data_IF_529310752659
#
_entry.id   IF_529310752659
#
_cell.length_a   1.000
_cell.length_b   1.000
_cell.length_c   1.000
_cell.angle_alpha   90.00
_cell.angle_beta   90.00
_cell.angle_gamma   90.00
#
_symmetry.space_group_name_H-M   'P 1'
#
loop_
_entity.id
_entity.type
_entity.pdbx_description
1 polymer ?
#
# COMPACT_ATOMS: atom_id res chain seq x y z
N UNK A 1 23.70 -54.22 20.38
CA UNK A 1 22.36 -55.43 20.08
C UNK A 1 21.67 -54.21 18.68
N UNK A 2 22.44 -53.26 18.40
CA UNK A 2 22.17 -52.29 17.33
C UNK A 2 21.98 -52.28 15.54
N UNK A 3 23.29 -52.78 15.49
CA UNK A 3 23.83 -52.57 14.04
C UNK A 3 23.15 -53.90 12.87
N UNK A 4 23.20 -55.25 13.72
CA UNK A 4 22.40 -56.39 12.97
C UNK A 4 21.08 -55.86 12.96
N UNK A 5 20.10 -55.54 13.17
CA UNK A 5 19.23 -55.04 13.15
C UNK A 5 18.70 -53.92 11.66
N UNK A 6 19.88 -52.71 11.88
CA UNK A 6 20.05 -51.62 10.45
C UNK A 6 20.22 -52.70 9.52
N UNK A 7 20.55 -53.69 9.26
CA UNK A 7 21.88 -54.17 8.19
C UNK A 7 20.40 -55.04 7.56
N UNK A 8 19.63 -55.91 8.57
CA UNK A 8 18.64 -56.32 8.17
C UNK A 8 17.53 -55.56 7.35
N UNK A 9 17.25 -54.99 7.98
CA UNK A 9 16.35 -53.81 7.83
C UNK A 9 16.63 -53.11 6.15
N UNK A 10 17.96 -52.69 5.92
CA UNK A 10 18.43 -52.12 5.05
C UNK A 10 18.30 -53.32 3.46
N UNK A 11 18.59 -54.11 4.20
CA UNK A 11 18.74 -55.98 3.33
C UNK A 11 18.01 -55.77 2.99
N UNK A 12 16.63 -56.32 3.53
CA UNK A 12 15.29 -56.47 3.57
C UNK A 12 14.43 -55.13 2.84
N UNK A 13 14.56 -54.43 2.99
CA UNK A 13 14.45 -52.70 2.06
C UNK A 13 14.93 -52.82 0.44
N UNK A 14 16.03 -53.18 0.43
CA UNK A 14 16.60 -53.00 -0.56
C UNK A 14 16.24 -54.19 -1.77
N UNK A 15 15.99 -55.54 -0.69
CA UNK A 15 15.37 -56.60 -1.90
C UNK A 15 14.19 -55.98 -2.41
N UNK A 16 13.42 -55.54 -1.82
CA UNK A 16 11.96 -55.19 -1.90
C UNK A 16 11.89 -54.18 -2.92
N UNK A 17 12.82 -53.51 -2.91
CA UNK A 17 12.90 -52.24 -4.38
C UNK A 17 13.54 -53.35 -5.40
N UNK A 18 14.52 -54.23 -5.40
CA UNK A 18 14.95 -54.93 -6.45
C UNK A 18 14.05 -55.65 -6.64
N UNK A 19 12.75 -56.32 -6.23
CA UNK A 19 12.43 -57.29 -6.53
C UNK A 19 11.20 -56.69 -6.95
N UNK A 20 10.52 -55.62 -6.15
CA UNK A 20 9.92 -54.43 -7.20
C UNK A 20 9.97 -53.85 -8.40
N UNK A 21 11.52 -53.37 -8.66
CA UNK A 21 12.12 -53.19 -9.74
C UNK A 21 11.89 -54.09 -11.10
N UNK A 22 12.18 -55.29 -10.40
CA UNK A 22 12.32 -56.29 -11.40
C UNK A 22 11.14 -56.46 -11.92
N UNK A 23 9.46 -56.69 -11.28
CA UNK A 23 8.40 -57.39 -11.34
C UNK A 23 7.72 -55.89 -12.27
N UNK A 24 8.11 -54.65 -12.11
CA UNK A 24 7.69 -53.52 -12.69
C UNK A 24 8.24 -53.33 -14.18
N UNK A 25 9.84 -54.17 -15.01
CA UNK A 25 10.02 -54.25 -16.03
C UNK A 25 9.52 -55.23 -16.87
N UNK A 26 8.25 -56.05 -16.10
CA UNK A 26 7.95 -56.95 -16.56
C UNK A 26 6.38 -56.62 -17.22
N UNK A 27 5.72 -55.30 -17.05
CA UNK A 27 4.86 -54.72 -17.86
C UNK A 27 5.07 -53.15 -18.13
N UNK A 28 5.61 -53.04 -18.89
CA UNK A 28 5.97 -51.67 -19.50
C UNK A 28 4.78 -50.87 -20.17
N UNK A 29 3.68 -51.23 -20.01
CA UNK A 29 2.27 -50.69 -20.51
C UNK A 29 1.80 -50.12 -18.70
N UNK A 30 2.09 -50.69 -17.80
CA UNK A 30 1.54 -49.92 -16.61
C UNK A 30 2.45 -48.84 -16.84
N UNK A 31 4.41 -48.62 -16.55
CA UNK A 31 5.25 -47.16 -16.82
C UNK A 31 4.33 -46.12 -17.47
N UNK A 32 3.89 -46.59 -18.92
CA UNK A 32 3.51 -45.66 -19.87
C UNK A 32 1.99 -44.80 -19.21
N UNK A 33 1.28 -45.36 -18.56
CA UNK A 33 0.10 -45.52 -17.71
C UNK A 33 -0.16 -44.61 -16.61
N UNK A 34 1.10 -44.91 -15.84
CA UNK A 34 1.50 -43.73 -14.96
C UNK A 34 1.72 -43.05 -15.45
N UNK A 35 2.70 -42.48 -16.02
CA UNK A 35 3.73 -41.06 -16.57
C UNK A 35 2.34 -40.84 -16.90
N UNK A 36 1.42 -40.91 -18.27
CA UNK A 36 0.64 -40.45 -18.71
C UNK A 36 -0.81 -40.33 -17.41
N UNK A 37 -0.73 -40.58 -16.64
CA UNK A 37 -1.84 -40.06 -15.47
C UNK A 37 -0.80 -39.05 -14.91
N UNK A 38 0.51 -39.11 -14.26
CA UNK A 38 0.98 -37.94 -13.88
C UNK A 38 1.32 -36.88 -14.74
N UNK A 39 1.17 -37.10 -15.64
CA UNK A 39 1.24 -36.09 -16.72
C UNK A 39 -0.02 -35.28 -16.97
N UNK A 40 -1.23 -35.95 -16.83
CA UNK A 40 -3.12 -35.10 -16.51
C UNK A 40 -2.71 -34.28 -15.20
N UNK A 41 -2.12 -35.28 -14.17
CA UNK A 41 -2.64 -34.71 -12.94
C UNK A 41 -2.02 -33.31 -12.96
N UNK A 42 -0.24 -32.99 -13.60
CA UNK A 42 0.06 -32.05 -13.27
C UNK A 42 0.02 -31.27 -14.70
N UNK A 43 -0.56 -31.20 -15.38
CA UNK A 43 -1.87 -30.06 -16.19
C UNK A 43 -2.82 -29.69 -15.03
N UNK A 44 -3.77 -30.63 -14.57
CA UNK A 44 -4.72 -30.28 -13.65
C UNK A 44 -4.20 -29.06 -12.92
N UNK A 45 -2.77 -29.72 -11.65
CA UNK A 45 -2.37 -28.61 -10.89
C UNK A 45 -1.57 -27.70 -11.68
N UNK A 46 -1.55 -27.45 -12.72
CA UNK A 46 -1.42 -26.45 -13.68
C UNK A 46 -2.34 -25.34 -13.39
N UNK A 47 -3.49 -25.51 -14.49
CA UNK A 47 -4.81 -25.27 -14.93
C UNK A 47 -5.33 -24.56 -13.48
N UNK A 48 -4.98 -25.52 -12.46
CA UNK A 48 -5.77 -25.30 -11.09
C UNK A 48 -4.41 -23.87 -10.25
N UNK A 49 -3.52 -23.66 -10.64
CA UNK A 49 -3.16 -22.95 -10.23
C UNK A 49 -2.75 -21.16 -11.18
N UNK A 50 -3.02 -21.66 -12.15
CA UNK A 50 -3.46 -20.70 -13.26
C UNK A 50 -4.88 -19.78 -13.21
N UNK A 51 -5.69 -20.89 -12.83
CA UNK A 51 -7.02 -20.30 -12.42
C UNK A 51 -7.07 -19.59 -10.87
N UNK A 52 -6.35 -20.10 -9.75
CA UNK A 52 -6.05 -19.51 -8.48
C UNK A 52 -5.12 -17.70 -9.11
N UNK A 53 -4.26 -17.80 -9.51
CA UNK A 53 -3.53 -16.71 -10.16
C UNK A 53 -4.69 -15.72 -10.87
N UNK A 54 -5.59 -16.48 -12.17
CA UNK A 54 -6.65 -15.46 -12.61
C UNK A 54 -7.36 -15.09 -11.39
N UNK A 55 -8.03 -15.73 -10.55
CA UNK A 55 -8.88 -15.19 -9.82
C UNK A 55 -8.33 -14.03 -8.84
N UNK A 56 -6.72 -14.32 -8.04
CA UNK A 56 -5.88 -13.56 -7.74
C UNK A 56 -6.18 -11.93 -8.52
N UNK A 57 -5.68 -12.12 -9.93
CA UNK A 57 -5.73 -10.94 -10.88
C UNK A 57 -6.97 -10.42 -10.91
N UNK A 58 -8.21 -11.05 -11.28
CA UNK A 58 -9.71 -10.59 -11.13
C UNK A 58 -9.76 -9.68 -10.27
N UNK A 59 -8.99 -10.01 -8.62
CA UNK A 59 -9.13 -9.10 -7.74
C UNK A 59 -8.45 -7.53 -7.22
N UNK A 60 -7.23 -7.99 -8.09
CA UNK A 60 -6.64 -6.23 -8.74
C UNK A 60 -7.21 -5.36 -9.82
N UNK A 61 -7.79 -4.45 -8.59
CA UNK A 61 -7.85 -3.43 -9.74
C UNK A 61 -7.05 -2.51 -10.03
N UNK A 62 -6.62 -2.36 -11.14
CA UNK A 62 -5.59 -1.58 -12.02
C UNK A 62 -5.56 -0.24 -11.48
N UNK A 63 -4.98 0.34 -10.70
CA UNK A 63 -4.36 2.01 -10.03
C UNK A 63 -4.83 2.95 -11.68
N UNK A 64 -5.77 2.76 -12.24
CA UNK A 64 -6.27 3.84 -12.84
C UNK A 64 -7.55 5.05 -12.02
N UNK A 65 -6.58 5.94 -11.85
CA UNK A 65 -7.79 6.70 -10.24
C UNK A 65 -6.90 6.59 -8.96
N UNK A 66 -6.54 7.18 -8.82
CA UNK A 66 -6.26 7.54 -7.75
C UNK A 66 -7.24 7.96 -7.15
N UNK A 67 -7.70 8.03 -6.42
CA UNK A 67 -9.01 8.33 -5.21
C UNK A 67 -8.76 9.84 -4.66
N UNK A 68 -9.12 10.82 -5.65
CA UNK A 68 -9.32 12.02 -4.96
C UNK A 68 -9.34 12.21 -3.49
N UNK A 69 -8.93 12.35 -2.87
CA UNK A 69 -9.38 12.68 -1.01
C UNK A 69 -9.81 14.56 -0.78
N UNK A 70 -9.10 15.51 -1.17
CA UNK A 70 -9.50 16.72 -1.81
C UNK A 70 -8.50 17.25 -2.17
N UNK A 71 -9.18 18.77 -2.74
CA UNK A 71 -8.48 19.84 -3.96
C UNK A 71 -8.31 21.09 -2.86
N UNK A 72 -7.17 21.33 -3.50
CA UNK A 72 -6.60 22.13 -2.43
C UNK A 72 -5.93 23.57 -3.37
N UNK A 73 -6.27 24.58 -3.36
CA UNK A 73 -6.10 25.91 -3.83
C UNK A 73 -5.56 26.97 -2.93
N UNK A 74 -4.36 27.12 -3.74
CA UNK A 74 -3.36 28.56 -2.83
C UNK A 74 -3.58 29.87 -3.47
N UNK A 75 -3.75 30.48 -2.94
CA UNK A 75 -3.81 32.47 -2.84
C UNK A 75 -3.26 33.14 -2.29
N UNK A 76 -1.95 33.97 -3.06
CA UNK A 76 -1.31 34.99 -2.43
C UNK A 76 -2.08 35.85 -1.90
N UNK A 77 -1.96 36.21 -0.58
CA UNK A 77 -2.22 37.33 0.46
C UNK A 77 -1.47 38.03 0.63
N UNK A 78 -0.25 38.07 0.97
CA UNK A 78 1.18 39.14 1.08
C UNK A 78 2.64 37.68 0.08
N UNK A 79 3.49 38.47 0.86
CA UNK A 79 4.67 38.07 1.02
C UNK A 79 4.73 36.66 1.84
N UNK A 80 5.03 35.55 1.36
CA UNK A 80 5.46 34.57 2.08
C UNK A 80 3.56 34.12 3.51
N UNK A 81 2.88 34.87 2.68
CA UNK A 81 1.23 34.19 3.54
C UNK A 81 0.24 33.96 2.39
N UNK A 82 -0.07 33.03 2.49
CA UNK A 82 -0.99 32.35 1.50
C UNK A 82 -2.59 32.11 2.35
N UNK A 83 -3.43 32.47 1.67
CA UNK A 83 -4.40 31.86 1.77
C UNK A 83 -4.62 30.56 1.21
N UNK A 84 -5.00 29.30 1.65
CA UNK A 84 -5.40 27.93 1.42
C UNK A 84 -6.92 27.39 1.72
N UNK A 85 -7.34 27.03 0.67
CA UNK A 85 -8.40 26.33 0.44
C UNK A 85 -8.41 25.29 0.43
N UNK A 86 -9.27 24.17 1.32
CA UNK A 86 -9.39 22.87 1.17
C UNK A 86 -10.62 22.16 1.03
N UNK A 87 -10.68 21.85 0.06
CA UNK A 87 -11.94 20.94 -0.20
C UNK A 87 -12.09 19.17 -0.38
N UNK A 88 -12.86 18.99 1.06
CA UNK A 88 -12.54 17.55 0.39
C UNK A 88 -13.99 16.85 0.14
N UNK A 89 -14.29 15.45 -0.76
CA UNK A 89 -15.14 15.03 -1.02
C UNK A 89 -16.24 15.08 -0.21
N UNK A 90 -15.65 14.47 1.43
CA UNK A 90 -16.93 14.18 2.51
C UNK A 90 -17.54 15.80 2.58
N UNK A 91 -17.35 16.55 1.97
CA UNK A 91 -17.95 17.87 2.20
C UNK A 91 -17.10 18.79 3.22
N UNK A 92 -15.95 18.62 3.54
CA UNK A 92 -15.28 19.20 4.68
C UNK A 92 -14.77 20.95 3.85
N UNK A 93 -14.79 21.60 3.87
CA UNK A 93 -14.40 22.98 3.31
C UNK A 93 -13.93 23.93 4.38
N UNK A 94 -12.30 23.82 4.31
CA UNK A 94 -11.82 24.62 5.57
C UNK A 94 -10.85 25.94 4.54
N UNK A 95 -11.14 27.10 4.95
CA UNK A 95 -9.96 27.86 4.16
C UNK A 95 -9.34 28.61 5.44
N UNK A 96 -8.19 28.38 5.23
CA UNK A 96 -7.30 28.83 6.54
C UNK A 96 -6.18 29.73 5.71
N UNK A 97 -5.63 30.41 6.61
CA UNK A 97 -4.28 31.52 6.36
C UNK A 97 -3.15 30.36 6.25
N UNK A 98 -2.10 30.35 5.62
CA UNK A 98 -1.11 29.55 5.77
C UNK A 98 0.53 30.36 5.63
N UNK A 99 1.40 30.47 6.38
CA UNK A 99 2.48 31.01 6.16
C UNK A 99 4.06 30.36 5.40
N UNK A 100 4.26 30.46 4.97
CA UNK A 100 5.64 29.75 4.45
C UNK A 100 5.92 29.90 2.83
N UNK A 101 6.59 29.07 2.03
CA UNK A 101 7.16 28.75 0.77
C UNK A 101 5.91 27.51 0.41
N UNK A 102 5.99 26.55 1.33
CA UNK A 102 5.45 25.28 1.10
C UNK A 102 4.37 24.61 1.61
N UNK A 103 3.50 24.23 1.27
CA UNK A 103 2.57 23.16 2.23
C UNK A 103 2.78 22.11 1.84
N UNK A 104 2.43 21.12 2.85
CA UNK A 104 2.26 20.10 3.27
C UNK A 104 0.89 19.26 3.77
N UNK A 105 0.55 18.27 3.30
CA UNK A 105 -0.77 17.54 4.05
C UNK A 105 -0.19 16.04 4.73
N UNK A 106 -0.51 15.90 5.72
CA UNK A 106 -0.70 14.37 6.50
C UNK A 106 -2.06 14.15 6.53
N UNK A 107 -2.48 12.59 6.50
CA UNK A 107 -2.98 12.03 6.64
C UNK A 107 -2.77 10.41 7.50
N UNK A 108 -3.71 10.18 8.40
CA UNK A 108 -3.91 9.12 8.89
C UNK A 108 -4.75 8.06 8.27
N UNK A 109 -4.08 6.67 7.64
CA UNK A 109 -4.84 5.75 6.83
C UNK A 109 -5.09 4.37 8.17
N UNK A 110 -5.94 3.67 7.74
CA UNK A 110 -6.50 2.41 8.47
C UNK A 110 -6.48 1.47 7.65
N UNK A 111 -5.91 0.65 7.62
CA UNK A 111 -6.03 -0.62 7.13
C UNK A 111 -6.41 -1.73 7.61
N UNK A 112 -7.29 -2.89 7.57
CA UNK A 112 -7.35 -3.89 7.88
C UNK A 112 -6.85 -5.25 7.11
N UNK A 113 -5.77 -6.06 8.40
CA UNK A 113 -4.79 -6.46 7.91
C UNK A 113 -4.96 -8.51 8.39
N UNK A 114 -4.31 -9.36 7.88
CA UNK A 114 -4.56 -10.53 8.32
C UNK A 114 -5.30 -11.57 7.92
N UNK A 115 -6.49 -12.13 8.76
CA UNK A 115 -8.02 -12.88 8.01
C UNK A 115 -8.61 -11.38 7.48
N UNK A 116 -9.03 -10.51 7.80
CA UNK A 116 -10.21 -9.79 7.91
C UNK A 116 -9.75 -9.12 6.21
N UNK A 117 -8.11 -9.38 5.81
CA UNK A 117 -7.92 -8.73 4.34
C UNK A 117 -8.52 -9.25 2.70
N UNK A 118 -9.52 -10.58 3.38
CA UNK A 118 -10.17 -11.62 2.60
C UNK A 118 -11.93 -10.84 2.12
N UNK A 119 -12.43 -9.77 3.05
CA UNK A 119 -13.69 -9.22 3.37
C UNK A 119 -13.98 -7.94 2.69
N UNK A 120 -12.63 -7.58 1.66
CA UNK A 120 -12.49 -6.82 1.05
C UNK A 120 -13.15 -4.76 1.05
N UNK A 121 -12.71 -4.96 3.24
CA UNK A 121 -13.14 -3.65 3.55
C UNK A 121 -11.87 -2.78 3.23
N UNK A 122 -12.87 -1.97 2.41
CA UNK A 122 -12.23 -0.54 2.18
C UNK A 122 -11.24 0.17 3.21
N UNK A 123 -9.95 0.36 2.95
CA UNK A 123 -9.17 1.08 3.83
C UNK A 123 -9.85 2.76 4.29
N UNK A 124 -9.32 2.82 5.77
CA UNK A 124 -10.31 4.22 6.36
C UNK A 124 -8.89 5.52 5.91
N UNK A 125 -9.17 6.03 5.61
CA UNK A 125 -8.56 7.08 5.79
C UNK A 125 -8.73 8.71 6.23
N UNK A 126 -8.15 9.84 6.84
CA UNK A 126 -8.54 10.89 7.55
C UNK A 126 -7.37 11.93 7.62
N UNK A 127 -7.39 13.00 7.00
CA UNK A 127 -6.85 14.41 6.69
C UNK A 127 -6.62 14.25 8.30
N UNK A 128 -5.27 14.65 8.76
CA UNK A 128 -5.27 15.41 10.15
C UNK A 128 -4.60 16.77 10.19
N UNK A 129 -3.39 16.95 9.15
CA UNK A 129 -2.84 18.41 9.45
C UNK A 129 -2.26 19.04 8.62
N UNK A 130 -2.66 20.02 8.12
CA UNK A 130 -1.96 20.74 6.93
C UNK A 130 -1.06 21.94 7.74
N UNK A 131 0.30 22.02 7.40
CA UNK A 131 1.11 22.61 7.73
C UNK A 131 2.25 23.08 6.49
N UNK A 132 2.35 24.96 6.49
CA UNK A 132 3.62 25.81 6.32
C UNK A 132 4.60 25.21 6.29
N UNK A 133 5.61 25.06 5.19
CA UNK A 133 6.88 25.28 5.64
C UNK A 133 7.59 26.35 4.83
N UNK A 134 9.01 26.60 5.65
CA UNK A 134 10.10 27.77 4.76
C UNK A 134 11.08 27.13 3.94
N UNK A 135 11.48 27.78 3.07
CA UNK A 135 12.44 26.78 2.33
C UNK A 135 14.10 27.14 3.14
N UNK A 136 14.04 28.85 3.76
CA UNK A 136 15.16 28.61 4.48
C UNK A 136 15.13 28.02 5.92
N UNK A 137 16.56 27.81 6.10
CA UNK A 137 16.64 27.28 7.57
C UNK A 137 16.72 28.11 8.59
N UNK A 138 17.24 29.41 8.13
CA UNK A 138 17.27 30.77 9.24
C UNK A 138 15.83 31.05 9.47
N UNK A 139 14.68 31.03 8.44
CA UNK A 139 13.38 31.65 8.60
C UNK A 139 12.56 30.45 9.38
N UNK A 140 12.77 29.36 9.31
CA UNK A 140 12.18 27.69 9.46
C UNK A 140 12.38 28.24 10.61
N UNK A 141 13.50 28.58 11.60
CA UNK A 141 13.48 28.61 13.14
C UNK A 141 13.01 29.89 13.48
N UNK A 142 12.91 30.60 13.11
CA UNK A 142 12.79 31.98 13.75
C UNK A 142 11.09 32.80 13.05
N UNK A 143 11.11 32.75 11.99
CA UNK A 143 9.64 32.78 11.65
C UNK A 143 8.49 32.14 12.01
N UNK A 144 7.44 32.43 12.55
CA UNK A 144 6.17 31.92 13.12
C UNK A 144 5.68 30.75 11.99
N UNK A 145 5.42 29.15 12.30
CA UNK A 145 5.19 28.55 12.00
C UNK A 145 3.87 28.02 11.95
N UNK A 146 3.38 27.69 10.68
CA UNK A 146 1.67 27.10 10.66
C UNK A 146 1.11 26.04 10.68
N UNK A 147 0.52 25.62 11.36
CA UNK A 147 -0.14 23.67 11.58
C UNK A 147 -1.58 24.08 11.91
N UNK A 148 -2.27 23.55 11.20
CA UNK A 148 -3.79 23.49 11.29
C UNK A 148 -4.07 21.96 11.62
N UNK A 149 -4.99 21.84 12.45
CA UNK A 149 -5.60 20.42 12.50
C UNK A 149 -6.62 20.14 11.87
N UNK A 150 -6.84 19.29 10.91
CA UNK A 150 -8.15 19.24 9.86
C UNK A 150 -9.19 18.46 10.67
N UNK A 151 -8.52 17.20 11.93
CA UNK A 151 -9.68 16.25 12.24
C UNK A 151 -9.94 16.63 13.55
N UNK A 152 -10.81 16.35 14.16
CA UNK A 152 -11.47 16.40 15.70
C UNK A 152 -10.96 15.11 16.29
N UNK A 153 -10.26 14.75 17.31
CA UNK A 153 -9.59 14.27 18.09
C UNK A 153 -11.07 13.47 18.49
N UNK A 154 -11.14 11.73 18.21
CA UNK A 154 -12.16 11.13 18.23
C UNK A 154 -11.54 9.98 19.53
N UNK A 155 -12.48 9.66 20.32
CA UNK A 155 -12.30 8.75 21.29
C UNK A 155 -13.29 7.50 21.18
N UNK A 156 -12.65 6.44 21.06
CA UNK A 156 -11.57 5.89 20.60
C UNK A 156 -10.93 5.80 19.92
N UNK A 157 -9.60 6.22 19.57
CA UNK A 157 -9.02 6.31 18.77
C UNK A 157 -7.94 5.07 18.07
N UNK A 158 -8.56 3.90 17.18
CA UNK A 158 -8.19 2.91 16.76
C UNK A 158 -6.73 3.02 16.06
N UNK A 159 -6.20 4.28 15.44
CA UNK A 159 -4.94 4.08 15.20
C UNK A 159 -3.88 4.64 16.01
N UNK A 160 -3.92 5.05 17.00
CA UNK A 160 -2.77 4.77 18.18
C UNK A 160 -2.98 4.06 19.09
N UNK A 161 -4.48 2.94 18.93
CA UNK A 161 -4.14 1.52 19.98
C UNK A 161 -3.39 0.68 19.09
N UNK A 162 -3.53 1.12 17.85
CA UNK A 162 -2.72 -0.06 16.58
C UNK A 162 -1.03 0.29 17.14
N UNK A 163 -0.71 1.43 16.79
CA UNK A 163 0.44 1.84 17.20
C UNK A 163 1.23 1.85 18.55
N UNK A 164 0.14 1.56 19.56
CA UNK A 164 0.63 1.31 20.99
C UNK A 164 0.71 -0.52 20.91
N UNK A 165 -0.14 -1.11 20.39
CA UNK A 165 -0.36 -2.37 20.57
C UNK A 165 -0.32 -3.39 19.69
N UNK A 166 0.34 -3.03 18.43
CA UNK A 166 0.30 -3.50 17.35
C UNK A 166 -0.64 -4.54 17.01
N UNK A 167 -1.91 -4.13 16.31
CA UNK A 167 -2.96 -5.29 16.74
C UNK A 167 -2.66 -5.92 15.30
N UNK A 168 -3.20 -7.31 15.22
CA UNK A 168 -3.24 -8.30 14.58
C UNK A 168 -3.72 -7.99 13.44
N UNK A 169 -5.05 -7.37 13.49
CA UNK A 169 -6.27 -7.38 12.28
C UNK A 169 -6.38 -5.82 11.57
N UNK A 170 -5.39 -5.00 12.03
CA UNK A 170 -5.40 -3.50 11.54
C UNK A 170 -4.17 -3.03 11.93
N UNK A 171 -3.56 -1.99 10.68
CA UNK A 171 -2.30 -1.66 10.86
C UNK A 171 -2.88 -0.28 10.11
N UNK A 172 -2.03 0.68 11.25
CA UNK A 172 -2.12 1.61 11.09
C UNK A 172 -0.91 2.81 10.70
N UNK A 173 -1.17 3.26 9.24
CA UNK A 173 -0.19 3.98 8.54
C UNK A 173 -0.22 5.44 8.44
N UNK A 174 1.04 6.25 8.33
CA UNK A 174 1.30 7.36 8.35
C UNK A 174 1.48 7.83 6.64
N UNK A 175 0.18 8.44 6.74
CA UNK A 175 0.01 8.75 5.28
C UNK A 175 0.55 10.29 5.09
N UNK A 176 2.03 10.30 4.82
CA UNK A 176 2.88 12.13 4.47
C UNK A 176 2.81 11.76 2.84
N UNK A 177 2.68 13.58 2.22
CA UNK A 177 2.89 13.60 1.55
C UNK A 177 3.94 14.27 1.15
N UNK A 178 4.79 14.15 -0.11
CA UNK A 178 6.29 15.51 -0.55
C UNK A 178 5.52 16.60 0.08
N UNK A 179 6.73 17.60 0.17
CA UNK A 179 5.92 19.04 0.38
C UNK A 179 5.91 19.73 -1.51
N UNK A 180 4.63 20.33 -1.34
CA UNK A 180 4.30 20.88 -2.67
C UNK A 180 4.74 23.18 -2.73
N UNK A 181 5.04 23.39 -3.64
CA UNK A 181 5.08 24.72 -3.51
C UNK A 181 4.05 25.80 -3.71
N UNK A 182 4.05 26.28 -2.59
CA UNK A 182 3.02 27.87 -2.17
C UNK A 182 3.28 28.51 -4.05
N UNK A 183 2.10 28.50 -4.98
CA UNK A 183 1.82 29.71 -5.75
C UNK A 183 0.78 29.97 -6.20
N UNK A 184 0.57 31.44 -6.56
CA UNK A 184 -0.82 32.04 -6.76
C UNK A 184 -1.78 31.51 -7.67
N UNK A 185 -2.98 31.23 -7.47
CA UNK A 185 -3.77 30.64 -8.37
C UNK A 185 -3.43 29.38 -8.59
N UNK A 186 -2.56 28.34 -7.96
CA UNK A 186 -2.12 26.97 -7.60
C UNK A 186 -3.29 25.91 -7.23
N UNK A 187 -3.70 24.83 -8.19
CA UNK A 187 -4.95 24.11 -7.77
C UNK A 187 -4.22 22.86 -7.58
N UNK A 188 -4.22 22.20 -6.55
CA UNK A 188 -3.57 20.85 -6.47
C UNK A 188 -4.58 19.33 -6.05
N UNK A 189 -4.53 18.63 -6.63
CA UNK A 189 -5.42 17.46 -6.46
C UNK A 189 -4.75 16.72 -5.29
N UNK A 190 -5.21 16.64 -3.67
CA UNK A 190 -4.30 15.34 -3.34
C UNK A 190 -5.11 14.07 -3.35
N UNK A 191 -4.30 13.17 -4.11
CA UNK A 191 -5.17 11.70 -4.13
C UNK A 191 -4.23 10.28 -3.38
N UNK A 192 -5.24 9.30 -2.73
CA UNK A 192 -4.68 8.68 -2.31
C UNK A 192 -3.94 7.72 -3.17
N UNK A 193 -2.72 6.82 -2.45
CA UNK A 193 -2.18 6.00 -3.38
C UNK A 193 -2.18 4.88 -2.54
N UNK A 194 -1.70 3.79 -2.86
CA UNK A 194 -1.41 2.25 -1.93
C UNK A 194 -0.14 2.29 -1.27
N UNK A 195 0.88 3.61 -1.29
CA UNK A 195 1.54 4.13 -0.16
C UNK A 195 1.78 5.24 0.40
N UNK A 196 0.64 6.13 0.15
CA UNK A 196 0.36 7.38 0.97
C UNK A 196 -0.47 8.24 -0.08
N UNK A 197 0.14 9.70 0.78
CA UNK A 197 -0.68 10.95 -0.33
C UNK A 197 -0.01 11.61 -1.53
N UNK A 198 -0.44 11.35 -2.67
CA UNK A 198 0.19 12.30 -3.70
C UNK A 198 -0.67 13.53 -4.17
N UNK A 199 0.46 14.29 -4.26
CA UNK A 199 -0.58 15.68 -4.75
C UNK A 199 -0.26 15.92 -6.30
N UNK A 200 -1.68 15.90 -7.24
CA UNK A 200 -1.21 15.69 -8.16
C UNK A 200 -1.70 17.65 -8.58
N UNK A 201 -0.71 18.55 -9.77
CA UNK A 201 -0.97 19.46 -10.19
C UNK A 201 -2.05 19.10 -11.17
N UNK A 202 -3.07 20.39 -11.15
CA UNK A 202 -4.07 20.31 -11.87
C UNK A 202 -4.12 21.39 -12.98
N UNK A 203 -3.62 22.54 -12.46
CA UNK A 203 -3.20 23.72 -13.65
C UNK A 203 -1.90 24.27 -13.83
N UNK A 204 -2.05 25.03 -14.89
CA UNK A 204 -1.08 25.59 -15.41
C UNK A 204 -0.32 25.76 -14.29
N UNK A 205 -0.72 26.67 -13.50
CA UNK A 205 0.39 27.32 -12.38
C UNK A 205 0.70 26.54 -11.28
N UNK A 206 0.17 25.52 -11.02
CA UNK A 206 0.85 24.58 -9.95
C UNK A 206 1.74 23.33 -11.10
N UNK A 207 1.22 23.18 -12.20
CA UNK A 207 2.50 22.70 -12.89
C UNK A 207 3.31 23.04 -13.03
N UNK A 208 3.62 24.65 -13.62
CA UNK A 208 4.64 25.67 -13.31
C UNK A 208 5.75 25.35 -11.77
N UNK A 209 4.66 25.26 -10.54
CA UNK A 209 5.60 25.56 -9.26
C UNK A 209 6.24 24.32 -9.44
N UNK A 210 6.10 22.97 -9.83
CA UNK A 210 6.42 21.80 -9.51
C UNK A 210 7.72 21.67 -10.38
N UNK A 211 8.02 21.97 -11.85
CA UNK A 211 8.63 22.16 -12.85
C UNK A 211 9.80 23.07 -12.11
N UNK A 212 9.49 23.83 -12.00
CA UNK A 212 10.54 25.18 -11.49
C UNK A 212 11.52 24.46 -10.00
N UNK A 213 10.85 23.63 -9.79
CA UNK A 213 11.09 23.02 -8.64
C UNK A 213 12.03 22.01 -8.44
N UNK A 214 12.20 21.21 -9.54
CA UNK A 214 12.84 20.07 -10.06
C UNK A 214 14.33 20.37 -10.84
N UNK A 215 14.67 21.87 -11.07
CA UNK A 215 15.34 22.19 -11.68
C UNK A 215 16.36 22.80 -10.57
#
# INVERSE_FOLDING_TARGET
MSHTLAIIVLAAAGAVMVIAGLLFFRHPRWLLTWIKGTAVFGVILAGLYVLVIAVNLSSYHSLVGLQTAASISTQRQAEQIWQVSLQSQDGLSVVRTLQGDQWQIDARILRFTGPFRWLDIAPGYRLEQLSGRYTSLEQERSAPRTSIGLAEGIWPDLWQWDRQFNLPFVEAVDGSMTFMPMRDGAVFEVKLSSSGLVAVPVNEQAREAVQFWNQ
#
